data_IF_051805706740
#
_entry.id   IF_051805706740
#
_cell.length_a   1.000
_cell.length_b   1.000
_cell.length_c   1.000
_cell.angle_alpha   90.00
_cell.angle_beta   90.00
_cell.angle_gamma   90.00
#
_symmetry.space_group_name_H-M   'P 1'
#
loop_
_entity.id
_entity.type
_entity.pdbx_description
1 polymer ?
#
# COMPACT_ATOMS: atom_id res chain seq x y z
N UNK A 1 29.99 -7.93 14.63
CA UNK A 1 29.15 -8.94 13.03
C UNK A 1 28.10 -8.48 13.35
N UNK A 2 27.48 -7.67 13.03
CA UNK A 2 25.97 -7.20 13.41
C UNK A 2 25.05 -7.62 12.78
N UNK A 3 23.82 -8.63 13.29
CA UNK A 3 22.58 -8.99 13.10
C UNK A 3 21.92 -8.33 12.35
N UNK A 4 22.10 -7.86 11.67
CA UNK A 4 20.86 -7.08 11.02
C UNK A 4 19.02 -8.07 11.53
N UNK A 5 18.20 -6.84 11.76
CA UNK A 5 17.07 -7.82 11.92
C UNK A 5 16.34 -7.59 10.74
N UNK A 6 16.03 -8.69 9.92
CA UNK A 6 15.07 -8.79 8.57
C UNK A 6 13.98 -9.36 9.57
N UNK A 7 12.61 -8.62 9.30
CA UNK A 7 11.73 -8.94 9.84
C UNK A 7 10.41 -7.71 9.45
N UNK A 8 10.28 -7.25 8.68
CA UNK A 8 9.24 -6.44 7.93
C UNK A 8 7.80 -7.84 7.79
N UNK A 9 7.20 -7.86 8.70
CA UNK A 9 5.84 -8.99 7.90
C UNK A 9 5.54 -8.42 6.61
N UNK A 10 5.17 -9.10 5.90
CA UNK A 10 4.90 -9.01 4.21
C UNK A 10 3.29 -8.20 4.26
N UNK A 11 2.95 -8.42 3.13
CA UNK A 11 1.56 -7.55 2.66
C UNK A 11 0.97 -9.54 2.41
N UNK A 12 -0.77 -9.48 2.30
CA UNK A 12 -1.04 -10.88 1.64
C UNK A 12 -2.44 -10.69 1.71
N UNK A 13 -3.16 -10.42 0.29
CA UNK A 13 -4.73 -10.60 0.27
C UNK A 13 -4.94 -11.25 1.19
N UNK A 14 -5.56 -11.22 2.30
CA UNK A 14 -6.58 -12.74 3.20
C UNK A 14 -5.39 -13.11 4.17
N UNK A 15 -5.84 -13.03 5.43
CA UNK A 15 -5.69 -12.99 6.71
C UNK A 15 -3.82 -13.27 7.34
N UNK A 16 -4.02 -12.02 6.98
CA UNK A 16 -2.51 -11.58 7.98
C UNK A 16 -1.34 -12.35 7.76
N UNK A 17 -0.71 -12.84 6.37
CA UNK A 17 0.53 -13.67 6.41
C UNK A 17 1.00 -13.31 5.43
N UNK A 18 2.23 -11.88 5.70
CA UNK A 18 2.79 -11.25 4.54
C UNK A 18 3.85 -12.67 2.91
N UNK A 19 3.90 -12.08 1.86
CA UNK A 19 3.97 -12.84 0.81
C UNK A 19 5.51 -13.51 1.61
N UNK A 20 5.73 -14.68 1.73
CA UNK A 20 6.78 -15.75 1.35
C UNK A 20 7.80 -15.10 1.11
N UNK A 21 9.22 -14.83 1.29
CA UNK A 21 10.66 -14.44 0.30
C UNK A 21 10.65 -15.79 -0.65
N UNK A 22 10.63 -17.15 -0.21
CA UNK A 22 10.95 -18.26 -1.18
C UNK A 22 9.98 -18.00 -2.17
N UNK A 23 8.52 -17.38 -2.44
CA UNK A 23 7.91 -17.37 -3.70
C UNK A 23 8.16 -16.43 -4.69
N UNK A 24 9.58 -15.48 -3.98
CA UNK A 24 9.67 -14.70 -5.50
C UNK A 24 10.92 -15.18 -6.07
N UNK A 25 10.54 -15.13 -7.15
CA UNK A 25 12.07 -16.12 -8.22
C UNK A 25 12.47 -14.75 -9.34
N UNK A 26 11.84 -13.88 -9.50
CA UNK A 26 12.91 -12.59 -9.44
C UNK A 26 12.22 -11.25 -9.85
N UNK A 27 12.81 -10.56 -9.42
CA UNK A 27 12.14 -8.69 -10.12
C UNK A 27 13.31 -8.44 -11.25
N UNK A 28 12.57 -7.44 -11.99
CA UNK A 28 13.02 -6.87 -12.86
C UNK A 28 12.64 -5.53 -12.81
N UNK A 29 13.53 -4.44 -13.37
CA UNK A 29 12.90 -2.84 -13.06
C UNK A 29 12.13 -2.48 -13.80
N UNK A 30 10.99 -1.66 -13.86
CA UNK A 30 9.59 -1.24 -13.95
C UNK A 30 10.11 -0.63 -15.28
N UNK A 31 11.04 -0.08 -15.67
CA UNK A 31 11.32 0.27 -16.93
C UNK A 31 11.92 -0.25 -17.54
N UNK A 32 12.41 -1.76 -17.78
CA UNK A 32 12.87 -2.35 -18.45
C UNK A 32 11.62 -3.18 -19.17
N UNK A 33 10.03 -2.67 -18.61
CA UNK A 33 8.99 -3.69 -18.86
C UNK A 33 8.66 -2.44 -19.92
N UNK A 34 8.57 -1.89 -20.12
CA UNK A 34 7.91 -0.18 -20.84
C UNK A 34 7.92 -0.54 -22.23
N UNK A 35 8.99 -1.10 -22.82
CA UNK A 35 8.55 -1.59 -24.38
C UNK A 35 7.45 -3.32 -24.09
N UNK A 36 6.52 -3.10 -24.10
CA UNK A 36 5.73 -3.88 -24.29
C UNK A 36 4.55 -3.74 -23.12
N UNK A 37 4.46 -2.94 -22.13
CA UNK A 37 4.00 -2.54 -21.13
C UNK A 37 4.06 -0.93 -20.58
N UNK A 38 3.35 -0.19 -22.02
CA UNK A 38 3.83 1.30 -21.45
C UNK A 38 3.19 2.06 -21.03
N UNK A 39 1.90 1.34 -20.79
CA UNK A 39 0.91 2.10 -20.16
C UNK A 39 0.51 1.84 -18.54
N UNK A 40 1.03 0.59 -18.68
CA UNK A 40 1.28 0.08 -16.93
C UNK A 40 2.89 0.66 -16.64
N UNK A 41 3.44 0.81 -16.96
CA UNK A 41 4.88 1.73 -16.10
C UNK A 41 4.56 3.08 -16.13
N UNK A 42 4.03 3.42 -17.03
CA UNK A 42 3.18 5.08 -16.87
C UNK A 42 2.43 5.47 -16.04
N UNK A 43 1.41 4.18 -15.52
CA UNK A 43 0.48 4.31 -14.54
C UNK A 43 1.48 3.99 -12.99
N UNK A 44 2.14 2.88 -13.16
CA UNK A 44 3.02 3.30 -11.66
C UNK A 44 4.24 4.25 -11.33
N UNK A 45 4.64 4.48 -12.91
CA UNK A 45 5.87 5.61 -12.30
C UNK A 45 5.02 6.97 -12.02
N UNK A 46 4.03 7.25 -12.34
CA UNK A 46 2.78 8.44 -12.11
C UNK A 46 2.34 8.48 -10.30
N UNK A 47 2.49 7.36 -9.63
CA UNK A 47 2.26 6.93 -8.43
C UNK A 47 3.84 7.69 -7.97
N UNK A 48 5.00 6.90 -8.41
CA UNK A 48 6.59 7.51 -8.02
C UNK A 48 6.14 8.74 -8.08
N UNK A 49 6.10 9.63 -9.00
CA UNK A 49 6.14 10.53 -9.46
C UNK A 49 5.31 11.52 -8.31
N UNK A 50 3.74 11.56 -8.36
CA UNK A 50 2.71 12.30 -7.48
C UNK A 50 3.38 12.11 -6.04
N UNK A 51 3.63 10.65 -5.51
CA UNK A 51 4.24 10.41 -3.70
C UNK A 51 5.30 11.23 -3.53
N UNK A 52 6.46 11.42 -4.59
CA UNK A 52 7.51 12.24 -4.70
C UNK A 52 7.42 14.20 -4.25
N UNK A 53 6.32 14.07 -5.25
CA UNK A 53 5.78 15.54 -5.22
C UNK A 53 5.27 15.99 -4.09
N UNK A 54 4.65 15.17 -3.20
CA UNK A 54 3.77 15.13 -1.97
C UNK A 54 4.57 14.62 -0.85
N UNK A 55 5.69 14.01 -0.52
CA UNK A 55 6.15 13.61 0.51
C UNK A 55 7.60 13.51 0.41
N UNK A 56 8.66 14.02 -0.78
CA UNK A 56 9.44 13.73 -0.82
C UNK A 56 10.22 12.90 -0.55
N UNK A 57 9.43 11.42 -0.88
CA UNK A 57 9.96 9.94 -0.72
C UNK A 57 10.42 9.63 -1.71
N UNK A 58 11.49 9.24 -2.69
CA UNK A 58 11.83 8.38 -3.41
C UNK A 58 11.93 6.32 -3.43
N UNK A 59 11.11 5.99 -4.43
CA UNK A 59 11.07 4.45 -3.70
C UNK A 59 11.20 4.20 -5.33
N UNK A 60 11.82 2.96 -5.59
CA UNK A 60 12.16 1.98 -6.56
C UNK A 60 10.97 1.19 -6.73
N UNK A 61 10.80 1.49 -8.02
CA UNK A 61 9.39 0.22 -8.80
C UNK A 61 10.16 -1.07 -9.41
N UNK A 62 9.26 -2.05 -8.69
CA UNK A 62 10.11 -3.44 -9.60
C UNK A 62 8.61 -4.19 -10.50
N UNK A 63 8.93 -4.95 -11.24
CA UNK A 63 8.14 -6.13 -11.62
C UNK A 63 8.65 -7.18 -11.12
N UNK A 64 7.84 -8.17 -10.60
CA UNK A 64 7.90 -9.54 -9.40
C UNK A 64 7.45 -10.97 -10.33
N UNK A 65 8.09 -11.47 -10.80
CA UNK A 65 8.07 -12.66 -11.10
C UNK A 65 7.26 -14.00 -9.82
N UNK A 66 6.67 -14.09 -9.33
CA UNK A 66 6.00 -14.63 -7.79
C UNK A 66 5.47 -16.13 -8.08
N UNK A 67 5.60 -17.23 -7.49
CA UNK A 67 5.05 -18.71 -7.45
C UNK A 67 4.35 -18.80 -6.40
N UNK A 68 3.99 -20.40 -6.29
CA UNK A 68 3.29 -20.91 -5.00
C UNK A 68 2.20 -19.95 -4.38
N UNK A 69 1.66 -19.67 -3.70
CA UNK A 69 0.60 -19.00 -2.62
C UNK A 69 1.40 -17.20 -3.33
N UNK A 70 2.13 -16.68 -3.26
CA UNK A 70 2.54 -15.61 -3.73
C UNK A 70 1.94 -15.18 -4.98
N UNK A 71 1.85 -16.25 -6.17
CA UNK A 71 1.16 -15.76 -7.04
C UNK A 71 -0.81 -15.01 -6.95
N UNK A 72 -1.06 -14.72 -5.67
CA UNK A 72 -2.31 -14.22 -4.80
C UNK A 72 -1.70 -13.04 -4.60
N UNK A 73 -0.69 -12.14 -4.92
CA UNK A 73 -0.22 -11.37 -3.86
C UNK A 73 -0.51 -10.08 -5.14
N UNK A 74 -0.85 -9.09 -5.07
CA UNK A 74 -0.72 -7.77 -6.38
C UNK A 74 0.21 -6.99 -6.49
N UNK A 75 0.62 -6.50 -5.58
CA UNK A 75 2.33 -6.33 -5.07
C UNK A 75 3.08 -6.51 -3.83
N UNK A 76 4.11 -5.69 -3.38
CA UNK A 76 4.58 -6.14 -2.01
C UNK A 76 5.71 -4.89 -2.03
N UNK A 77 5.63 -4.97 -0.65
CA UNK A 77 7.40 -3.85 -0.48
C UNK A 77 7.74 -4.43 0.92
N UNK A 78 9.15 -4.61 0.23
CA UNK A 78 10.01 -6.12 0.98
C UNK A 78 11.03 -4.91 1.98
N UNK A 79 10.94 -3.49 1.85
CA UNK A 79 11.55 -2.65 2.61
C UNK A 79 12.44 -1.62 2.58
N UNK A 80 12.71 -1.85 1.05
CA UNK A 80 13.29 -1.15 0.05
C UNK A 80 13.03 -0.78 -1.00
N UNK A 81 12.31 -1.54 -1.96
CA UNK A 81 11.69 -1.49 -2.78
C UNK A 81 10.19 -1.83 -3.28
N UNK A 82 9.28 -1.66 -3.95
CA UNK A 82 7.98 -1.91 -4.13
C UNK A 82 7.83 -2.40 -5.45
N UNK A 83 7.05 -4.16 -5.51
CA UNK A 83 7.27 -4.61 -6.29
C UNK A 83 5.88 -4.97 -6.85
N UNK A 84 5.54 -4.51 -8.16
CA UNK A 84 3.93 -5.55 -8.64
C UNK A 84 3.99 -6.84 -9.14
N UNK A 85 3.22 -7.07 -9.07
CA UNK A 85 3.31 -9.30 -9.46
C UNK A 85 3.01 -8.71 -11.10
N UNK A 86 4.03 -9.64 -11.73
CA UNK A 86 3.73 -10.04 -12.80
C UNK A 86 2.70 -10.58 -13.65
N UNK A 87 2.23 -11.65 -12.55
CA UNK A 87 0.73 -12.07 -13.05
C UNK A 87 -0.65 -11.04 -13.32
N UNK A 88 -0.18 -10.06 -12.53
CA UNK A 88 -1.28 -9.40 -12.47
C UNK A 88 -0.87 -7.80 -13.47
N UNK A 89 0.53 -7.51 -13.59
CA UNK A 89 0.62 -6.49 -14.51
C UNK A 89 -0.06 -6.64 -15.71
N UNK A 90 -0.93 -5.84 -16.06
CA UNK A 90 -1.82 -5.83 -17.14
C UNK A 90 -3.18 -4.84 -16.42
N UNK A 91 -3.32 -3.60 -16.87
CA UNK A 91 -4.07 -1.88 -16.16
C UNK A 91 -5.45 -2.36 -15.73
N UNK A 92 -5.78 -3.28 -17.20
CA UNK A 92 -7.78 -3.90 -17.58
C UNK A 92 -7.68 -5.07 -16.29
N UNK A 93 -6.77 -6.03 -15.86
CA UNK A 93 -7.08 -6.85 -15.51
C UNK A 93 -6.89 -6.47 -13.74
N UNK A 94 -5.74 -5.87 -13.21
CA UNK A 94 -5.81 -5.08 -12.05
C UNK A 94 -6.76 -4.33 -11.74
N UNK A 95 -7.64 -3.80 -12.38
CA UNK A 95 -8.87 -3.36 -12.17
C UNK A 95 -10.29 -3.72 -11.66
N UNK A 96 -10.14 -4.54 -12.90
CA UNK A 96 -11.11 -5.73 -12.21
C UNK A 96 -10.89 -6.32 -11.19
N UNK A 97 -10.05 -6.88 -11.10
CA UNK A 97 -9.20 -7.12 -9.64
C UNK A 97 -9.63 -6.40 -8.30
N UNK A 98 -9.58 -5.21 -8.29
CA UNK A 98 -9.45 -4.72 -7.66
C UNK A 98 -11.07 -3.95 -7.31
N UNK A 99 -11.82 -3.89 -8.02
CA UNK A 99 -13.12 -3.31 -8.71
C UNK A 99 -14.02 -4.65 -7.72
N UNK A 100 -13.54 -6.20 -8.09
CA UNK A 100 -13.85 -7.21 -7.33
C UNK A 100 -13.81 -7.36 -5.93
N UNK A 101 -12.48 -6.72 -5.50
CA UNK A 101 -12.18 -6.69 -4.01
C UNK A 101 -12.70 -5.65 -3.22
N UNK A 102 -13.23 -4.39 -3.88
CA UNK A 102 -13.75 -3.31 -3.25
C UNK A 102 -15.01 -3.77 -3.12
N UNK A 103 -16.00 -4.40 -4.07
CA UNK A 103 -17.58 -4.79 -3.92
C UNK A 103 -17.83 -5.68 -3.44
N UNK A 104 -16.92 -6.70 -3.22
CA UNK A 104 -17.28 -7.37 -1.55
C UNK A 104 -16.74 -7.00 0.04
N UNK A 105 -18.06 -6.44 0.14
CA UNK A 105 -18.09 -5.66 1.47
C UNK A 105 -17.00 -4.77 2.27
N UNK A 106 -16.42 -4.19 0.95
CA UNK A 106 -15.56 -2.99 1.13
C UNK A 106 -14.04 -3.47 1.61
N UNK A 107 -13.77 -4.85 1.39
CA UNK A 107 -12.54 -5.39 1.65
C UNK A 107 -11.14 -4.24 1.31
N UNK A 108 -11.06 -3.61 0.19
CA UNK A 108 -10.06 -2.48 0.24
C UNK A 108 -10.93 -0.78 -0.08
N UNK A 109 -10.64 0.24 -0.17
CA UNK A 109 -11.58 1.42 -0.14
C UNK A 109 -11.55 1.52 -1.55
N UNK A 110 -12.15 1.84 -2.26
CA UNK A 110 -12.23 1.96 -4.18
C UNK A 110 -11.27 3.13 -4.32
N UNK A 111 -10.94 2.33 -5.73
CA UNK A 111 -9.94 3.31 -6.46
C UNK A 111 -10.13 4.78 -6.99
N UNK A 112 -11.88 4.91 -6.76
CA UNK A 112 -12.17 6.23 -7.17
C UNK A 112 -11.86 6.03 -8.85
N UNK A 113 -11.24 7.29 -9.68
CA UNK A 113 -10.82 7.13 -10.82
C UNK A 113 -9.41 7.06 -11.33
N UNK A 114 -8.73 6.15 -10.22
CA UNK A 114 -7.05 5.59 -10.58
C UNK A 114 -7.66 4.24 -10.78
N UNK A 115 -6.38 3.57 -11.36
CA UNK A 115 -6.21 2.97 -12.08
C UNK A 115 -5.95 1.55 -10.91
N UNK A 116 -6.29 0.31 -11.38
CA UNK A 116 -6.15 -0.96 -10.20
C UNK A 116 -4.66 -0.67 -9.92
N UNK A 117 -3.63 -0.91 -11.07
CA UNK A 117 -1.86 -0.11 -10.73
C UNK A 117 -1.99 0.92 -9.69
N UNK A 118 -2.49 1.94 -10.56
CA UNK A 118 -1.96 2.93 -9.50
C UNK A 118 -2.74 2.86 -8.01
N UNK A 119 -3.71 1.88 -7.52
CA UNK A 119 -3.93 1.78 -6.16
C UNK A 119 -3.04 1.14 -5.76
N UNK A 120 -2.90 -0.41 -6.02
CA UNK A 120 -1.78 -1.20 -5.44
C UNK A 120 -0.69 -0.30 -5.38
N UNK A 121 -0.13 0.13 -6.40
CA UNK A 121 1.11 0.95 -5.67
C UNK A 121 0.93 1.88 -4.66
N UNK A 122 0.10 2.96 -4.68
CA UNK A 122 0.14 3.86 -3.66
C UNK A 122 -0.22 2.91 -2.42
N UNK A 123 -1.11 1.64 -2.14
CA UNK A 123 -0.83 1.16 -0.61
C UNK A 123 0.52 0.79 -0.52
N UNK A 124 1.36 -0.03 -1.28
CA UNK A 124 2.70 -0.51 -1.08
C UNK A 124 3.45 0.78 -0.63
N UNK A 125 2.92 1.68 -1.74
CA UNK A 125 4.22 2.75 -1.07
C UNK A 125 3.64 3.48 0.61
N UNK A 126 2.45 3.14 0.63
CA UNK A 126 1.91 3.16 2.23
C UNK A 126 2.51 2.72 2.90
N UNK A 127 3.05 1.51 2.73
CA UNK A 127 3.95 0.63 3.35
C UNK A 127 5.29 1.29 3.80
N UNK A 128 6.20 1.79 3.07
CA UNK A 128 7.03 2.37 2.86
C UNK A 128 7.16 3.86 3.53
N UNK A 129 6.48 4.88 3.14
CA UNK A 129 6.26 6.06 3.96
C UNK A 129 5.82 5.83 5.86
N UNK A 130 5.28 4.53 5.66
CA UNK A 130 5.63 4.06 7.27
C UNK A 130 6.48 4.01 7.92
N UNK A 131 7.71 3.12 7.05
CA UNK A 131 8.67 3.03 7.82
C UNK A 131 9.68 4.33 7.74
N UNK A 132 9.83 4.96 6.63
CA UNK A 132 10.30 5.99 6.54
C UNK A 132 9.98 7.09 7.83
N UNK A 133 8.48 7.09 8.01
CA UNK A 133 8.14 8.47 9.15
C UNK A 133 8.48 7.68 10.55
N UNK A 134 8.22 6.19 10.41
CA UNK A 134 8.67 5.61 12.07
C UNK A 134 9.86 5.68 12.36
N UNK A 135 11.19 5.41 11.43
CA UNK A 135 12.25 5.50 11.67
C UNK A 135 12.53 7.07 12.28
N UNK A 136 11.94 8.31 10.85
CA UNK A 136 12.46 9.22 11.35
C UNK A 136 11.94 10.45 12.36
N UNK A 137 10.75 9.97 12.45
CA UNK A 137 9.82 10.42 14.34
C UNK A 137 10.28 9.70 15.25
N UNK A 138 9.82 8.35 15.29
CA UNK A 138 10.48 7.74 16.04
C UNK A 138 9.01 7.63 17.00
N UNK A 139 8.07 7.57 16.24
CA UNK A 139 6.92 7.12 16.75
C UNK A 139 6.09 6.23 15.87
N UNK A 140 5.56 4.90 16.84
CA UNK A 140 5.09 3.78 16.12
C UNK A 140 3.63 4.19 15.35
N UNK A 141 3.57 2.85 14.92
CA UNK A 141 2.01 2.63 13.85
C UNK A 141 0.94 2.63 14.68
N UNK A 142 0.87 2.07 15.99
CA UNK A 142 -0.04 2.25 16.94
C UNK A 142 -0.01 3.90 17.35
N UNK A 143 1.06 4.87 17.39
CA UNK A 143 0.38 6.68 18.27
C UNK A 143 0.01 7.04 16.84
N UNK A 144 0.47 6.73 15.63
CA UNK A 144 -0.17 7.25 14.21
C UNK A 144 -1.58 7.02 14.54
N UNK A 145 -2.22 5.56 14.30
CA UNK A 145 -3.72 5.63 14.57
C UNK A 145 -4.27 5.57 15.88
N UNK A 146 -3.77 5.79 17.27
CA UNK A 146 -4.09 6.39 18.38
C UNK A 146 -4.55 7.88 18.09
N UNK A 147 -3.60 8.74 17.54
CA UNK A 147 -3.65 9.79 17.23
C UNK A 147 -4.90 10.33 16.06
N UNK A 148 -5.37 9.04 15.04
CA UNK A 148 -6.17 9.90 13.84
C UNK A 148 -7.04 9.40 14.74
N UNK A 149 -7.45 8.36 15.28
CA UNK A 149 -8.88 7.94 16.07
C UNK A 149 -9.45 8.95 16.78
N UNK A 150 -8.57 9.71 17.86
CA UNK A 150 -8.41 10.41 18.61
C UNK A 150 -9.39 11.67 17.83
N UNK A 151 -8.59 12.13 16.87
CA UNK A 151 -9.09 13.21 15.60
C UNK A 151 -10.43 13.01 15.30
N UNK A 152 -10.74 11.93 15.27
CA UNK A 152 -12.08 11.47 14.43
C UNK A 152 -13.53 11.00 14.87
N UNK A 153 -13.23 10.92 16.57
CA UNK A 153 -14.20 10.48 17.75
C UNK A 153 -14.26 9.09 17.82
N UNK A 154 -13.60 8.16 16.95
CA UNK A 154 -13.54 6.67 17.97
C UNK A 154 -12.77 6.56 19.13
N UNK A 155 -12.07 7.41 19.83
CA UNK A 155 -11.25 7.61 21.20
C UNK A 155 -9.96 6.40 20.82
N UNK A 156 -10.01 5.14 21.67
CA UNK A 156 -9.55 4.23 21.70
C UNK A 156 -9.56 2.85 21.02
N UNK A 157 -10.41 2.60 20.71
CA UNK A 157 -10.75 1.20 19.49
C UNK A 157 -10.40 1.63 18.33
N UNK A 158 -8.93 1.28 17.97
CA UNK A 158 -8.09 1.15 16.95
C UNK A 158 -8.94 0.23 15.81
N UNK A 159 -9.75 -1.23 16.55
CA UNK A 159 -10.83 -1.81 15.10
C UNK A 159 -11.92 -1.40 14.87
N UNK A 160 -12.63 -0.51 15.19
CA UNK A 160 -13.68 0.06 15.05
C UNK A 160 -13.46 0.93 14.06
N UNK A 161 -12.23 1.92 14.12
CA UNK A 161 -11.22 2.96 13.33
C UNK A 161 -10.93 2.24 12.09
N UNK A 162 -10.23 1.40 12.32
CA UNK A 162 -9.88 0.86 11.01
C UNK A 162 -10.66 0.09 10.01
N UNK A 163 -11.98 -0.33 10.61
CA UNK A 163 -13.45 -0.58 9.98
C UNK A 163 -13.96 0.15 8.98
N UNK A 164 -13.43 1.74 9.32
CA UNK A 164 -14.27 2.76 8.76
C UNK A 164 -13.35 3.24 7.37
N UNK A 165 -12.00 2.63 7.42
CA UNK A 165 -11.53 2.36 6.03
C UNK A 165 -11.66 1.05 5.06
N UNK A 166 -11.35 -0.17 5.86
CA UNK A 166 -11.71 -1.15 4.58
C UNK A 166 -11.58 -2.39 5.97
N UNK A 167 -12.25 -3.41 5.28
CA UNK A 167 -11.90 -4.91 5.75
C UNK A 167 -10.53 -4.94 5.50
N UNK A 168 -9.52 -4.58 4.63
CA UNK A 168 -8.75 -5.44 5.14
C UNK A 168 -7.26 -4.23 6.38
N UNK A 169 -7.55 -3.04 6.06
CA UNK A 169 -7.49 -2.55 7.31
C UNK A 169 -7.45 -2.67 8.96
N UNK A 170 -8.17 -3.80 9.17
CA UNK A 170 -8.46 -4.32 10.56
C UNK A 170 -7.20 -5.36 10.61
N UNK A 171 -6.45 -5.86 9.77
CA UNK A 171 -5.14 -7.02 9.87
C UNK A 171 -4.13 -6.73 11.11
N UNK A 172 -4.11 -5.26 10.43
CA UNK A 172 -2.82 -4.51 11.62
C UNK A 172 -2.82 -3.35 11.12
N UNK A 173 -1.95 -2.59 12.27
CA UNK A 173 -1.89 -1.50 12.25
C UNK A 173 -1.34 -0.69 10.64
N UNK A 174 -0.29 -1.75 10.45
CA UNK A 174 0.19 -1.26 8.68
C UNK A 174 -0.54 -1.25 7.66
N UNK A 175 -1.54 -2.30 7.56
CA UNK A 175 -2.74 -2.45 6.52
C UNK A 175 -3.04 -1.14 6.95
N UNK A 176 -3.36 -0.66 8.06
CA UNK A 176 -4.57 0.31 7.97
C UNK A 176 -4.09 1.78 7.44
N UNK A 177 -2.53 2.06 7.86
CA UNK A 177 -1.92 2.95 7.23
C UNK A 177 -1.94 2.92 5.41
N UNK A 178 -1.71 2.09 5.04
CA UNK A 178 -1.38 1.36 3.68
C UNK A 178 -2.44 1.98 3.00
N UNK A 179 -3.52 0.76 3.53
CA UNK A 179 -5.24 1.31 3.07
C UNK A 179 -5.68 2.78 3.48
N UNK A 180 -5.26 3.45 4.28
CA UNK A 180 -5.77 4.94 4.42
C UNK A 180 -4.51 5.76 3.01
N UNK A 181 -3.52 5.81 3.09
CA UNK A 181 -2.83 6.31 2.16
C UNK A 181 -3.32 5.95 0.47
N UNK A 182 -3.60 4.34 0.06
CA UNK A 182 -4.32 4.61 -0.92
C UNK A 182 -6.16 5.65 -1.40
N UNK A 183 -6.83 4.96 -0.17
CA UNK A 183 -7.91 5.99 -0.45
C UNK A 183 -7.48 7.31 -0.75
N UNK A 184 -6.24 7.61 0.23
CA UNK A 184 -6.37 9.58 -0.52
C UNK A 184 -5.83 9.84 -1.37
N UNK A 185 -4.67 8.81 -1.90
CA UNK A 185 -4.39 9.35 -3.37
C UNK A 185 -5.75 9.15 -4.24
N UNK A 186 -6.83 7.56 -4.19
CA UNK A 186 -7.24 7.93 -5.11
C UNK A 186 -8.46 8.90 -4.91
N UNK A 187 -9.01 9.05 -4.25
CA UNK A 187 -10.14 9.33 -3.70
C UNK A 187 -10.02 11.23 -2.75
N UNK A 188 -8.90 11.63 -2.78
CA UNK A 188 -8.35 12.75 -2.44
C UNK A 188 -9.52 13.26 -1.19
N UNK A 189 -10.14 14.22 -1.18
CA UNK A 189 -11.23 14.87 -0.81
C UNK A 189 -12.22 14.21 -0.30
N UNK A 190 -12.58 13.24 -1.14
CA UNK A 190 -13.69 12.24 -1.10
C UNK A 190 -13.20 11.02 -0.44
N UNK A 191 -12.11 10.64 0.06
CA UNK A 191 -11.49 9.70 1.05
C UNK A 191 -12.37 9.57 2.02
N UNK A 192 -12.38 8.51 2.60
CA UNK A 192 -12.97 8.45 4.36
C UNK A 192 -12.30 9.53 5.20
N UNK A 193 -12.87 10.19 6.13
CA UNK A 193 -12.78 10.81 6.91
C UNK A 193 -11.07 10.34 8.48
N UNK A 194 -10.99 8.77 8.22
CA UNK A 194 -10.18 8.44 9.12
C UNK A 194 -8.86 8.09 8.16
N UNK A 195 -8.88 7.94 6.93
CA UNK A 195 -8.28 7.61 5.80
C UNK A 195 -6.93 9.24 5.97
N UNK A 196 -7.76 10.20 5.75
CA UNK A 196 -6.91 11.97 5.45
C UNK A 196 -6.56 11.92 7.05
N UNK A 197 -7.21 11.74 8.19
CA UNK A 197 -6.52 11.64 9.24
C UNK A 197 -5.23 10.76 9.54
N UNK A 198 -5.21 9.69 9.00
CA UNK A 198 -3.75 9.25 8.67
C UNK A 198 -3.21 9.46 8.26
N UNK A 199 -3.21 9.86 7.05
CA UNK A 199 -2.48 10.84 6.14
C UNK A 199 -1.90 12.35 6.80
N UNK A 200 -2.76 12.53 7.44
CA UNK A 200 -2.65 14.14 7.91
C UNK A 200 -1.63 14.19 8.83
N UNK A 201 -1.37 13.13 9.69
CA UNK A 201 -0.70 12.72 10.55
C UNK A 201 0.89 12.40 10.15
N UNK A 202 0.81 11.66 8.94
CA UNK A 202 1.85 10.96 8.17
C UNK A 202 2.64 12.60 7.70
N UNK A 203 2.06 13.33 7.47
CA UNK A 203 2.46 14.74 6.56
C UNK A 203 2.87 15.82 7.88
N UNK A 204 2.66 15.42 9.37
CA UNK A 204 2.98 16.47 10.64
C UNK A 204 1.66 17.39 10.44
N UNK A 205 0.41 17.45 9.86
CA UNK A 205 -0.28 18.29 10.48
C UNK A 205 -1.22 18.07 11.25
#
# INVERSE_FOLDING_TARGET
MAKGSRGGKRTSLGKGQGLNPNDIVGTTSLISEREGHRQEVDEVLTVGKDMFDEYGIEIDFEVATLKGNGRKALGYYDGDNIAINKAHFDSKNMTAVMDTCTDRGMFHPSRGNKTGLQSVAAHEFGHALTDKIVNSRKISEKQIISRAAKQTGHGQDHKAFASKISGYAKESNRECIAEAVADVYCNGSKAKKESRAIVNILKGK
#
